data_IF_840641535005
#
_entry.id   IF_840641535005
#
_cell.length_a   1.000
_cell.length_b   1.000
_cell.length_c   1.000
_cell.angle_alpha   90.00
_cell.angle_beta   90.00
_cell.angle_gamma   90.00
#
_symmetry.space_group_name_H-M   'P 1'
#
loop_
_entity.id
_entity.type
_entity.pdbx_description
1 polymer ?
#
# COMPACT_ATOMS: atom_id res chain seq x y z
N UNK A 1 -7.18 -28.97 -0.62
CA UNK A 1 -6.98 -28.05 -0.08
C UNK A 1 -5.78 -27.69 0.00
N UNK A 2 -5.45 -25.93 -0.81
CA UNK A 2 -4.35 -25.44 -0.14
C UNK A 2 -4.80 -25.19 1.00
N UNK A 3 -3.73 -24.61 1.54
CA UNK A 3 -3.46 -24.10 2.94
C UNK A 3 -3.50 -22.98 3.02
N UNK A 4 -4.12 -22.21 4.22
CA UNK A 4 -4.53 -20.73 4.37
C UNK A 4 -3.75 -19.99 4.55
N UNK A 5 -2.46 -20.66 5.17
CA UNK A 5 -1.30 -19.77 4.66
C UNK A 5 -0.76 -19.75 3.59
N UNK A 6 -1.08 -20.75 2.55
CA UNK A 6 -0.15 -20.73 1.29
C UNK A 6 -1.14 -19.66 0.24
N UNK A 7 -2.33 -19.47 0.85
CA UNK A 7 -3.32 -18.80 -0.27
C UNK A 7 -3.12 -17.50 0.05
N UNK A 8 -3.08 -17.44 1.86
CA UNK A 8 -3.02 -15.70 2.23
C UNK A 8 -0.96 -15.39 1.66
N UNK A 9 -0.25 -16.23 1.67
CA UNK A 9 0.99 -15.50 1.37
C UNK A 9 1.16 -15.39 -0.23
N UNK A 10 0.21 -16.19 -1.03
CA UNK A 10 0.45 -15.83 -2.38
C UNK A 10 -0.13 -14.53 -2.35
N UNK A 11 -1.44 -14.31 -1.68
CA UNK A 11 -2.43 -12.80 -1.72
C UNK A 11 -1.40 -11.66 -1.45
N UNK A 12 -0.60 -12.00 -0.45
CA UNK A 12 0.29 -10.65 -0.13
C UNK A 12 1.33 -10.33 -1.39
N UNK A 13 2.14 -11.36 -1.45
CA UNK A 13 2.72 -11.60 -2.76
C UNK A 13 2.42 -10.89 -3.48
N UNK A 14 1.39 -11.11 -4.41
CA UNK A 14 0.68 -10.62 -5.45
C UNK A 14 0.57 -9.33 -5.43
N UNK A 15 0.02 -8.59 -4.70
CA UNK A 15 -0.09 -7.48 -3.55
C UNK A 15 1.01 -6.27 -3.55
N UNK A 16 2.64 -7.11 -3.24
CA UNK A 16 3.76 -6.63 -2.63
C UNK A 16 4.06 -6.07 -4.63
N UNK A 17 3.91 -7.53 -5.97
CA UNK A 17 4.32 -7.04 -6.90
C UNK A 17 3.43 -6.16 -7.60
N UNK A 18 2.23 -5.88 -7.53
CA UNK A 18 1.09 -4.99 -8.24
C UNK A 18 1.47 -3.45 -7.41
N UNK A 19 1.77 -3.47 -6.32
CA UNK A 19 2.35 -2.35 -6.16
C UNK A 19 3.23 -1.66 -6.30
N UNK A 20 4.55 -2.59 -6.90
CA UNK A 20 5.44 -2.10 -7.16
C UNK A 20 5.42 -1.72 -8.75
N UNK A 21 4.72 -2.43 -9.63
CA UNK A 21 4.66 -2.03 -11.12
C UNK A 21 4.08 -0.81 -10.89
N UNK A 22 3.24 -0.25 -9.85
CA UNK A 22 2.66 1.09 -9.76
C UNK A 22 3.50 2.37 -9.40
N UNK A 23 4.34 1.96 -8.99
CA UNK A 23 5.07 2.59 -7.95
C UNK A 23 5.08 4.59 -8.81
N UNK A 24 4.94 5.65 -7.93
CA UNK A 24 5.14 6.85 -8.92
C UNK A 24 5.98 7.20 -9.46
N UNK A 25 5.99 8.02 -10.66
CA UNK A 25 7.73 7.99 -11.27
C UNK A 25 7.78 9.63 -10.78
N UNK A 26 8.99 9.39 -10.80
CA UNK A 26 10.46 10.09 -9.84
C UNK A 26 10.25 11.27 -10.74
N UNK A 27 10.19 11.70 -11.82
CA UNK A 27 10.48 13.13 -12.50
C UNK A 27 9.87 14.09 -11.92
N UNK A 28 8.82 14.44 -11.17
CA UNK A 28 8.18 15.98 -10.77
C UNK A 28 7.80 15.98 -9.23
N UNK A 29 8.37 14.84 -8.53
CA UNK A 29 7.80 14.43 -7.06
C UNK A 29 8.71 14.51 -6.20
N UNK A 30 8.74 15.58 -5.01
CA UNK A 30 10.23 15.40 -4.12
C UNK A 30 9.95 14.41 -3.84
N UNK A 31 10.96 14.26 -2.86
CA UNK A 31 11.41 12.19 -2.86
C UNK A 31 10.88 12.02 -1.05
N UNK A 32 10.30 12.78 -0.44
CA UNK A 32 9.78 12.85 1.22
C UNK A 32 7.98 12.17 0.55
N UNK A 33 7.67 13.14 -0.50
CA UNK A 33 6.17 12.51 -1.20
C UNK A 33 6.07 11.43 -1.73
N UNK A 34 7.35 11.32 -2.26
CA UNK A 34 7.34 10.01 -3.32
C UNK A 34 7.72 8.49 -2.62
N UNK A 35 8.33 9.05 -1.61
CA UNK A 35 8.74 7.59 -0.75
C UNK A 35 6.76 7.84 0.45
N UNK A 36 6.28 8.26 0.73
CA UNK A 36 5.17 8.58 1.54
C UNK A 36 4.31 7.78 0.37
N UNK A 37 4.21 8.20 -0.48
CA UNK A 37 3.22 7.65 -2.21
C UNK A 37 3.39 6.50 -1.75
N UNK A 38 4.60 5.88 -1.96
CA UNK A 38 5.08 4.40 -2.10
C UNK A 38 4.44 3.69 -0.90
N UNK A 39 4.87 4.10 -0.05
CA UNK A 39 4.38 3.29 1.30
C UNK A 39 2.84 3.01 1.25
N UNK A 40 2.58 4.46 1.55
CA UNK A 40 0.55 4.15 1.09
C UNK A 40 0.11 3.57 0.09
N UNK A 41 1.37 3.00 -1.29
CA UNK A 41 0.31 2.26 -2.31
C UNK A 41 0.59 0.62 -1.19
N UNK A 42 1.90 0.83 -0.78
CA UNK A 42 2.22 -1.12 -0.66
C UNK A 42 0.94 -1.53 0.36
N UNK A 43 0.74 -0.32 1.83
CA UNK A 43 -0.26 -0.41 2.59
C UNK A 43 -1.43 -0.81 2.59
N UNK A 44 -2.07 0.08 1.35
CA UNK A 44 -3.11 -0.33 1.21
C UNK A 44 -3.77 -1.15 -0.03
N UNK A 45 -2.17 -1.94 -0.96
CA UNK A 45 -2.45 -3.37 -1.59
C UNK A 45 -2.80 -4.39 -0.64
N UNK A 46 -1.94 -4.35 0.38
CA UNK A 46 -1.82 -4.97 1.69
C UNK A 46 -3.27 -4.93 2.40
N UNK A 47 -3.78 -4.01 2.53
CA UNK A 47 -5.35 -4.03 3.26
C UNK A 47 -6.11 -4.35 2.43
N UNK A 48 -6.46 -3.99 1.08
CA UNK A 48 -6.84 -4.57 -0.38
C UNK A 48 -6.81 -6.41 0.22
N UNK A 49 -5.67 -6.86 -0.01
CA UNK A 49 -5.50 -8.30 -0.04
C UNK A 49 -6.20 -8.90 1.26
N UNK A 50 -5.98 -8.58 2.25
CA UNK A 50 -6.62 -8.87 3.94
C UNK A 50 -7.89 -8.66 3.63
N UNK A 51 -8.79 -7.83 2.88
CA UNK A 51 -10.33 -7.50 2.88
C UNK A 51 -10.91 -8.51 2.12
N UNK A 52 -9.98 -8.87 0.57
CA UNK A 52 -10.60 -9.96 -0.05
C UNK A 52 -10.64 -11.34 0.69
N UNK A 53 -9.66 -11.92 1.48
CA UNK A 53 -9.51 -12.98 2.43
C UNK A 53 -10.68 -13.35 3.15
N UNK A 54 -10.71 -11.65 3.85
CA UNK A 54 -11.44 -12.01 5.55
C UNK A 54 -12.91 -12.26 5.47
N UNK A 55 -13.59 -11.71 3.73
CA UNK A 55 -14.81 -12.41 3.25
C UNK A 55 -14.79 -13.92 3.59
N UNK A 56 -14.16 -14.07 3.31
CA UNK A 56 -14.56 -16.16 3.17
C UNK A 56 -13.73 -16.49 4.49
N UNK A 57 -13.11 -15.93 5.03
CA UNK A 57 -12.63 -16.70 6.19
C UNK A 57 -13.25 -16.79 7.29
N UNK A 58 -13.13 -18.02 8.05
CA UNK A 58 -13.57 -18.09 8.93
C UNK A 58 -12.22 -17.65 9.93
N UNK A 59 -12.71 -18.20 11.63
CA UNK A 59 -11.94 -17.22 12.41
C UNK A 59 -10.85 -17.94 12.70
N UNK A 60 -10.69 -18.50 12.47
CA UNK A 60 -9.06 -19.31 12.91
C UNK A 60 -7.78 -18.67 11.62
N UNK A 61 -9.04 -18.44 10.30
CA UNK A 61 -8.11 -18.13 9.29
C UNK A 61 -7.81 -16.53 9.33
N UNK A 62 -8.76 -15.49 9.91
CA UNK A 62 -9.11 -14.42 10.39
C UNK A 62 -7.66 -14.02 11.47
N UNK A 63 -7.21 -14.50 11.99
CA UNK A 63 -6.22 -14.38 12.82
C UNK A 63 -5.02 -14.54 12.31
N UNK A 64 -4.44 -15.56 11.36
CA UNK A 64 -3.53 -15.75 10.61
C UNK A 64 -3.56 -14.43 9.43
N UNK A 65 -4.17 -13.55 8.68
CA UNK A 65 -5.12 -13.28 7.79
C UNK A 65 -4.03 -11.66 8.48
N UNK A 66 -4.41 -11.50 9.77
CA UNK A 66 -4.42 -9.96 10.47
C UNK A 66 -2.64 -10.02 11.26
N UNK A 67 -3.05 -11.15 11.86
CA UNK A 67 -1.05 -11.13 11.77
C UNK A 67 -0.13 -11.46 10.68
N UNK A 68 -0.08 -11.90 9.36
CA UNK A 68 0.30 -11.50 8.43
C UNK A 68 0.44 -10.16 7.56
N UNK A 69 -0.81 -9.75 8.05
CA UNK A 69 -0.99 -7.99 7.37
C UNK A 69 -0.41 -7.39 8.52
N UNK A 70 -0.10 -8.09 9.82
CA UNK A 70 1.15 -7.23 10.80
C UNK A 70 2.03 -6.90 10.82
N UNK A 71 2.26 -7.82 9.78
CA UNK A 71 3.82 -8.16 9.14
C UNK A 71 4.51 -7.21 8.35
N UNK A 72 3.48 -6.85 8.01
CA UNK A 72 3.23 -5.86 6.05
C UNK A 72 4.50 -4.93 6.27
N UNK A 73 4.93 -4.32 7.28
CA UNK A 73 6.01 -3.40 6.99
C UNK A 73 7.45 -4.26 6.85
N UNK A 74 8.18 -5.32 7.47
CA UNK A 74 8.92 -6.29 7.22
C UNK A 74 9.32 -6.55 5.43
N UNK A 75 8.19 -7.19 5.00
CA UNK A 75 8.00 -7.49 3.82
C UNK A 75 8.16 -6.47 3.26
N UNK A 76 7.47 -5.21 3.02
CA UNK A 76 7.32 -4.35 2.35
C UNK A 76 8.88 -3.77 2.17
N UNK A 77 9.47 -3.30 2.97
CA UNK A 77 10.57 -3.04 3.47
C UNK A 77 12.03 -4.00 2.43
N UNK A 78 11.87 -5.24 2.57
CA UNK A 78 12.94 -6.42 2.15
C UNK A 78 11.71 -6.24 0.21
N UNK A 79 10.80 -6.39 -0.39
CA UNK A 79 10.18 -5.79 -1.51
C UNK A 79 10.50 -4.95 -2.27
N UNK A 80 11.19 -3.99 -1.48
CA UNK A 80 11.17 -2.17 -1.53
C UNK A 80 12.52 -2.79 -1.97
N UNK A 81 13.20 -3.22 -1.52
CA UNK A 81 15.28 -3.05 -1.59
C UNK A 81 15.16 -3.99 -3.17
N UNK A 82 14.31 -4.93 -3.42
CA UNK A 82 14.93 -6.16 -4.48
C UNK A 82 14.28 -5.01 -5.64
N UNK A 83 12.61 -4.86 -5.90
CA UNK A 83 12.36 -4.09 -6.94
C UNK A 83 12.05 -2.93 -7.00
N UNK A 84 12.06 -1.64 -6.23
CA UNK A 84 11.59 -0.52 -6.27
C UNK A 84 13.22 0.38 -6.08
N UNK A 85 13.76 0.44 -5.26
CA UNK A 85 14.81 0.92 -4.95
C UNK A 85 16.33 1.01 -6.18
N UNK A 86 16.54 0.45 -6.90
CA UNK A 86 17.00 0.17 -8.44
C UNK A 86 16.65 1.08 -9.01
N UNK A 87 15.01 1.46 -9.26
CA UNK A 87 14.48 2.39 -9.86
C UNK A 87 14.21 3.69 -9.43
N UNK A 88 14.80 3.95 -8.06
CA UNK A 88 14.13 4.54 -7.52
C UNK A 88 14.41 6.06 -7.67
N UNK A 89 14.14 7.40 -7.19
CA UNK A 89 14.83 8.75 -7.37
C UNK A 89 16.19 8.87 -7.02
N UNK A 90 16.93 10.06 -7.90
CA UNK A 90 18.16 10.20 -6.84
C UNK A 90 18.28 10.68 -5.32
N UNK A 91 19.08 10.34 -4.37
CA UNK A 91 18.82 10.53 -3.27
C UNK A 91 18.57 9.57 -2.35
N UNK A 92 17.49 8.63 -3.01
CA UNK A 92 16.83 7.81 -2.18
C UNK A 92 17.94 6.33 -2.01
N UNK A 93 17.93 5.57 -0.34
CA UNK A 93 19.11 5.02 -0.25
C UNK A 93 18.48 4.04 0.44
N UNK A 94 19.26 2.63 0.81
CA UNK A 94 18.92 1.44 1.54
C UNK A 94 17.86 1.88 2.95
N UNK A 95 18.13 2.89 3.22
CA UNK A 95 17.29 3.39 4.80
C UNK A 95 16.30 3.82 4.65
N UNK A 96 15.68 3.89 3.00
CA UNK A 96 14.41 4.46 2.36
C UNK A 96 13.66 3.44 2.39
N UNK A 97 14.13 2.09 2.59
CA UNK A 97 13.34 0.72 2.62
C UNK A 97 12.52 0.61 4.01
N UNK A 98 13.35 1.05 4.77
CA UNK A 98 13.01 0.80 6.25
C UNK A 98 11.37 1.70 6.83
N UNK A 99 12.09 3.14 6.03
CA UNK A 99 10.86 4.18 6.36
C UNK A 99 9.61 3.62 5.48
N UNK A 100 9.91 3.43 4.04
CA UNK A 100 8.52 2.93 3.60
C UNK A 100 8.06 1.51 3.78
N UNK A 101 8.96 0.81 4.82
CA UNK A 101 8.29 -0.36 5.41
C UNK A 101 7.22 0.24 6.59
N UNK A 102 7.96 0.51 7.59
CA UNK A 102 7.18 1.51 8.52
C UNK A 102 5.89 2.54 8.46
N UNK A 103 6.27 2.74 6.83
CA UNK A 103 4.76 3.89 6.86
C UNK A 103 3.91 3.15 6.34
N UNK A 104 4.24 1.82 5.31
CA UNK A 104 2.94 0.88 4.88
C UNK A 104 2.38 0.17 6.28
N UNK A 105 3.32 -0.22 7.42
CA UNK A 105 3.04 -0.53 8.63
C UNK A 105 1.55 -0.22 8.93
N UNK A 106 1.96 0.93 9.32
CA UNK A 106 1.14 2.30 9.54
C UNK A 106 -0.46 2.27 8.85
N UNK A 107 -0.31 1.95 7.67
CA UNK A 107 -1.76 2.16 7.14
C UNK A 107 -2.20 0.57 7.35
N UNK A 108 -1.70 -0.31 7.41
CA UNK A 108 -2.09 -1.54 7.77
C UNK A 108 -2.79 -1.55 9.06
N UNK A 109 -2.17 -1.10 10.18
CA UNK A 109 -2.49 -0.82 11.88
C UNK A 109 -3.78 0.12 11.67
N UNK A 110 -4.29 1.23 11.32
CA UNK A 110 -5.15 1.85 10.74
C UNK A 110 -6.42 1.44 10.17
N UNK A 111 -6.47 0.48 9.04
CA UNK A 111 -7.29 -0.56 8.55
C UNK A 111 -7.42 -1.94 9.50
N UNK A 112 -6.57 -2.51 10.14
CA UNK A 112 -6.99 -3.78 10.80
C UNK A 112 -7.78 -3.49 11.92
N UNK A 113 -8.22 -2.46 12.32
CA UNK A 113 -9.82 -2.54 13.33
C UNK A 113 -10.70 -2.05 12.03
N UNK A 114 -10.85 -1.82 11.35
CA UNK A 114 -11.93 -1.91 10.10
C UNK A 114 -11.98 -3.48 9.68
N UNK A 115 -11.39 -4.07 9.26
CA UNK A 115 -11.50 -4.93 8.60
C UNK A 115 -12.89 -5.88 8.20
N UNK A 116 -13.76 -6.37 9.27
CA UNK A 116 -14.83 -6.83 9.69
C UNK A 116 -15.87 -5.83 9.85
N UNK A 117 -15.72 -4.55 10.21
CA UNK A 117 -16.41 -3.91 10.94
C UNK A 117 -17.71 -2.58 9.52
N UNK A 118 -16.82 -2.33 8.21
CA UNK A 118 -16.63 -2.08 7.33
C UNK A 118 -17.02 -2.79 6.21
N UNK A 119 -18.22 -3.51 5.44
CA UNK A 119 -18.38 -4.39 4.53
C UNK A 119 -17.68 -3.72 3.56
N UNK A 120 -17.48 -2.44 3.03
CA UNK A 120 -17.00 -1.85 1.83
C UNK A 120 -15.46 -1.57 1.58
N UNK A 121 -14.98 -2.22 0.86
CA UNK A 121 -13.42 -2.26 0.84
C UNK A 121 -12.75 -0.63 0.68
N UNK A 122 -13.98 0.13 -0.39
CA UNK A 122 -13.53 1.54 -0.49
C UNK A 122 -13.89 2.07 0.79
N UNK A 123 -14.38 2.21 1.38
CA UNK A 123 -15.10 3.34 3.14
C UNK A 123 -13.70 2.71 4.00
N UNK A 124 -13.38 1.49 3.76
CA UNK A 124 -12.21 1.10 4.95
C UNK A 124 -10.86 1.69 3.96
N UNK A 125 -10.43 1.35 2.91
CA UNK A 125 -9.43 2.04 2.52
C UNK A 125 -9.08 3.70 2.69
N UNK A 126 -10.25 4.10 2.35
CA UNK A 126 -10.37 5.69 2.97
C UNK A 126 -10.47 6.00 3.99
N UNK A 127 -10.77 5.75 4.81
CA UNK A 127 -10.62 5.81 6.32
C UNK A 127 -9.12 5.90 6.67
N UNK A 128 -8.08 4.74 6.28
CA UNK A 128 -7.33 4.31 6.40
C UNK A 128 -6.13 5.11 5.88
N UNK A 129 -6.39 5.76 5.01
CA UNK A 129 -5.79 6.80 4.10
C UNK A 129 -5.99 7.82 5.02
N UNK A 130 -7.47 8.27 5.30
CA UNK A 130 -7.28 9.81 6.19
C UNK A 130 -6.71 10.05 7.20
N UNK A 131 -6.61 8.46 8.12
CA UNK A 131 -6.19 8.46 9.33
C UNK A 131 -4.18 8.85 8.72
N UNK A 132 -3.55 8.02 7.90
CA UNK A 132 -2.59 8.42 7.61
C UNK A 132 -2.07 9.83 7.43
N UNK A 133 -3.19 10.25 6.21
CA UNK A 133 -2.56 11.53 6.29
C UNK A 133 -2.89 12.53 7.29
N UNK A 134 -3.63 12.87 8.32
CA UNK A 134 -3.98 13.20 9.46
C UNK A 134 -2.74 13.28 10.45
N UNK A 135 -2.01 12.09 10.10
CA UNK A 135 -1.04 11.82 11.64
C UNK A 135 0.29 12.14 10.98
N UNK A 136 0.33 12.01 9.61
CA UNK A 136 1.46 12.38 8.97
C UNK A 136 1.63 13.64 8.05
N UNK A 137 0.83 14.04 7.59
CA UNK A 137 1.25 15.13 6.96
C UNK A 137 1.98 15.96 7.29
N UNK A 138 2.62 16.64 8.34
CA UNK A 138 3.50 17.53 9.03
C UNK A 138 4.80 16.44 8.72
N UNK A 139 5.05 15.47 9.15
CA UNK A 139 6.19 14.44 8.82
C UNK A 139 6.52 14.90 7.42
N UNK A 140 5.81 14.56 6.23
CA UNK A 140 6.24 14.46 5.00
C UNK A 140 6.16 15.60 4.15
N UNK A 141 5.67 16.94 4.93
CA UNK A 141 6.14 18.19 4.30
C UNK A 141 6.78 19.32 5.24
N UNK A 142 7.06 18.81 6.59
CA UNK A 142 8.25 19.48 7.17
C UNK A 142 9.50 19.83 6.82
N UNK A 143 10.20 19.01 6.28
CA UNK A 143 11.91 19.03 5.20
C UNK A 143 11.29 20.49 3.80
N UNK A 144 10.33 20.34 3.68
CA UNK A 144 9.61 21.08 2.21
C UNK A 144 9.53 22.54 2.92
N UNK A 145 10.54 23.87 2.12
CA UNK A 145 10.19 25.08 1.87
C UNK A 145 8.19 25.48 2.06
N UNK A 146 8.09 26.76 2.36
CA UNK A 146 6.74 26.56 2.98
C UNK A 146 6.40 27.12 1.86
N UNK A 147 6.97 27.59 0.38
CA UNK A 147 6.68 28.05 -1.39
C UNK A 147 6.33 26.86 -1.74
N UNK A 148 6.70 25.67 -1.75
CA UNK A 148 6.63 24.42 -2.17
C UNK A 148 6.03 23.60 -1.79
N UNK A 149 5.55 23.48 -0.22
CA UNK A 149 4.13 22.82 0.37
C UNK A 149 3.12 22.68 -0.24
N UNK A 150 2.40 23.54 -0.45
CA UNK A 150 0.77 23.69 -1.32
C UNK A 150 1.22 22.85 -2.38
N UNK A 151 1.97 22.94 -3.56
CA UNK A 151 2.42 21.92 -4.98
C UNK A 151 2.44 20.55 -4.49
N UNK A 152 3.73 20.28 -3.66
CA UNK A 152 3.20 19.16 -2.92
C UNK A 152 2.24 18.10 -2.27
N UNK A 153 1.71 18.85 -1.36
CA UNK A 153 0.24 18.53 -1.20
C UNK A 153 -0.90 17.94 -2.17
N UNK A 154 -0.49 19.27 -3.11
CA UNK A 154 -1.49 18.72 -4.26
C UNK A 154 -1.32 17.44 -4.64
N UNK A 155 0.31 17.27 -5.07
CA UNK A 155 0.76 16.21 -5.89
C UNK A 155 0.69 14.79 -4.79
N UNK A 156 0.69 14.89 -3.68
CA UNK A 156 0.54 13.93 -2.71
C UNK A 156 -0.65 13.49 -3.36
N UNK A 157 -1.63 14.29 -2.82
CA UNK A 157 -3.45 14.19 -2.82
C UNK A 157 -3.74 13.66 -4.50
N UNK A 158 -3.05 13.90 -5.00
CA UNK A 158 -3.37 13.02 -6.85
C UNK A 158 -2.66 11.67 -6.52
N UNK A 159 -1.98 11.54 -5.89
CA UNK A 159 -1.01 10.13 -5.48
C UNK A 159 -1.73 9.48 -4.52
N UNK A 160 -2.48 9.60 -3.52
CA UNK A 160 -3.47 9.00 -2.93
C UNK A 160 -5.10 8.93 -3.35
N UNK A 161 -5.12 9.66 -4.46
CA UNK A 161 -6.42 9.19 -5.23
C UNK A 161 -6.53 7.88 -5.90
N UNK A 162 -5.04 8.14 -7.08
CA UNK A 162 -4.98 7.29 -7.51
C UNK A 162 -4.33 5.85 -7.01
N UNK A 163 -3.22 6.01 -5.40
CA UNK A 163 -3.32 4.41 -5.05
C UNK A 163 -4.51 3.82 -4.57
N UNK A 164 -5.76 4.22 -3.91
CA UNK A 164 -7.04 4.39 -3.90
C UNK A 164 -8.10 3.93 -5.02
N UNK A 165 -7.64 3.90 -5.95
CA UNK A 165 -8.48 3.56 -7.26
C UNK A 165 -7.67 2.31 -7.64
N UNK A 166 -6.49 2.30 -7.48
CA UNK A 166 -5.45 1.04 -7.81
C UNK A 166 -5.79 -0.23 -7.04
N UNK A 167 -6.04 -0.02 -5.53
CA UNK A 167 -5.95 -0.96 -4.39
C UNK A 167 -7.29 -1.59 -4.58
N UNK A 168 -8.70 -0.33 -5.18
CA UNK A 168 -9.78 -0.82 -5.52
C UNK A 168 -10.13 -1.80 -6.27
N UNK A 169 -9.62 -1.32 -8.00
CA UNK A 169 -9.22 -2.59 -8.79
C UNK A 169 -8.50 -3.64 -8.81
N UNK A 170 -7.60 -3.84 -7.55
CA UNK A 170 -6.65 -4.97 -7.25
C UNK A 170 -7.85 -5.76 -6.61
N UNK A 171 -8.23 -5.34 -5.95
CA UNK A 171 -9.26 -6.01 -4.93
C UNK A 171 -10.22 -6.42 -5.33
N UNK A 172 -11.07 -5.66 -6.27
CA UNK A 172 -12.36 -6.05 -7.56
C UNK A 172 -12.09 -7.27 -8.46
N UNK A 173 -10.44 -7.47 -8.67
CA UNK A 173 -9.73 -8.84 -9.41
C UNK A 173 -9.48 -9.64 -8.91
N UNK A 174 -9.33 -9.78 -7.82
CA UNK A 174 -9.24 -10.66 -6.40
C UNK A 174 -10.38 -10.94 -6.28
N UNK A 175 -11.29 -10.97 -5.92
CA UNK A 175 -12.80 -11.23 -5.87
C UNK A 175 -13.00 -12.51 -7.08
N UNK A 176 -12.98 -11.82 -8.41
CA UNK A 176 -12.61 -12.92 -9.62
C UNK A 176 -11.97 -14.18 -9.90
N UNK A 177 -10.91 -13.89 -8.86
CA UNK A 177 -9.54 -15.08 -9.34
C UNK A 177 -9.13 -14.58 -10.69
N UNK A 178 -8.92 -13.17 -10.95
CA UNK A 178 -8.22 -12.85 -11.50
C UNK A 178 -6.42 -12.64 -11.54
N UNK A 179 -5.33 -13.49 -11.86
CA UNK A 179 -4.14 -13.10 -11.76
C UNK A 179 -3.61 -11.49 -12.13
N UNK A 180 -3.04 -11.16 -11.65
CA UNK A 180 -2.24 -9.29 -11.66
C UNK A 180 -1.37 -10.17 -12.46
N UNK A 181 -1.48 -9.51 -13.72
CA UNK A 181 -0.11 -9.47 -14.45
C UNK A 181 1.05 -8.54 -14.74
N UNK A 182 1.41 -7.92 -15.12
CA UNK A 182 2.80 -6.53 -15.33
C UNK A 182 1.78 -5.75 -16.46
N UNK A 183 1.30 -6.42 -17.18
CA UNK A 183 0.38 -5.72 -18.44
C UNK A 183 -0.74 -5.31 -18.19
N UNK A 184 -1.35 -5.74 -17.21
CA UNK A 184 -2.91 -5.35 -16.48
C UNK A 184 -2.71 -4.18 -15.49
N UNK A 185 -1.09 -4.53 -14.73
CA UNK A 185 -0.89 -3.41 -13.99
C UNK A 185 -0.47 -2.16 -14.19
N UNK A 186 0.22 -2.72 -15.32
CA UNK A 186 0.76 -0.83 -16.08
C UNK A 186 -0.53 0.04 -16.82
N UNK A 187 -1.50 -0.91 -17.15
CA UNK A 187 -2.59 -0.24 -18.04
C UNK A 187 -3.88 0.40 -16.94
N UNK A 188 -3.67 0.21 -15.79
CA UNK A 188 -4.92 1.04 -14.78
C UNK A 188 -5.77 0.83 -14.75
N UNK A 189 -6.39 -0.56 -15.27
CA UNK A 189 -7.86 -1.36 -15.74
C UNK A 189 -8.19 -1.84 -14.41
#
# INVERSE_FOLDING_TARGET
MRSIQSTTRRAFDQALVSASYRVPTAESVPTEVWLAATALRYGLFGCASAHALLIEAGSDDEVWILDHLGEIGQTVADHYLEHVLPRAPQGVDMTSAWRVGEMAQLVADDFAPLGRRVPSVDVALRLATESFGQTRDQSIFSSLPWWRRRDAHRKYNALVDESLVFAENFYGRRLLDLDEVREIALLGE
#
